data_IF_237668767884
#
_entry.id   IF_237668767884
#
_cell.length_a   1.000
_cell.length_b   1.000
_cell.length_c   1.000
_cell.angle_alpha   90.00
_cell.angle_beta   90.00
_cell.angle_gamma   90.00
#
_symmetry.space_group_name_H-M   'P 1'
#
loop_
_entity.id
_entity.type
_entity.pdbx_description
1 polymer ?
#
# COMPACT_ATOMS: atom_id res chain seq x y z
N UNK A 1 15.67 1.01 -19.75
CA UNK A 1 16.45 1.55 -18.38
C UNK A 1 17.95 0.67 -18.86
N UNK A 2 17.73 -0.52 -18.90
CA UNK A 2 19.23 -1.34 -18.70
C UNK A 2 20.76 -0.49 -20.13
N UNK A 3 19.84 -0.51 -21.10
CA UNK A 3 20.59 0.38 -22.54
C UNK A 3 21.35 1.39 -21.87
N UNK A 4 20.62 2.41 -21.19
CA UNK A 4 21.24 3.67 -20.43
C UNK A 4 22.01 3.41 -19.37
N UNK A 5 21.43 2.67 -18.79
CA UNK A 5 22.57 2.88 -17.36
C UNK A 5 23.46 1.33 -17.77
N UNK A 6 23.70 0.69 -18.59
CA UNK A 6 25.16 0.10 -19.19
C UNK A 6 25.97 1.36 -20.20
N UNK A 7 25.42 1.98 -21.05
CA UNK A 7 26.02 2.90 -21.43
C UNK A 7 26.85 4.19 -21.00
N UNK A 8 26.40 4.02 -19.35
CA UNK A 8 26.69 5.14 -18.77
C UNK A 8 27.54 4.41 -17.61
N UNK A 9 27.90 3.18 -17.64
CA UNK A 9 28.49 2.74 -16.36
C UNK A 9 28.19 2.20 -15.36
N UNK A 10 26.67 2.35 -15.23
CA UNK A 10 26.36 1.77 -13.91
C UNK A 10 26.43 0.71 -13.63
N UNK A 11 27.01 -0.06 -12.51
CA UNK A 11 26.22 -1.52 -11.94
C UNK A 11 24.78 -1.71 -12.12
N UNK A 12 24.35 -3.04 -13.10
CA UNK A 12 22.75 -3.09 -13.12
C UNK A 12 22.85 -4.47 -12.36
N UNK A 13 21.83 -4.95 -11.48
CA UNK A 13 21.37 -6.41 -11.20
C UNK A 13 20.29 -6.15 -11.19
N UNK A 14 19.74 -7.80 -12.36
CA UNK A 14 18.36 -7.94 -12.76
C UNK A 14 18.26 -9.33 -12.43
N UNK A 15 16.91 -10.02 -12.53
CA UNK A 15 16.58 -11.48 -12.18
C UNK A 15 16.78 -11.97 -12.87
N UNK A 16 17.55 -13.34 -12.65
CA UNK A 16 18.08 -14.28 -13.08
C UNK A 16 17.16 -14.71 -13.98
N UNK A 17 17.14 -14.94 -15.38
CA UNK A 17 16.09 -15.46 -16.59
C UNK A 17 15.28 -14.75 -17.14
N UNK A 18 16.00 -13.50 -16.75
CA UNK A 18 15.31 -12.40 -17.08
C UNK A 18 13.27 -12.26 -16.58
N UNK A 19 13.31 -12.80 -15.30
CA UNK A 19 11.96 -13.00 -14.65
C UNK A 19 11.54 -12.01 -14.35
N UNK A 20 10.56 -11.85 -13.32
CA UNK A 20 9.96 -10.39 -12.84
C UNK A 20 10.58 -10.62 -11.30
N UNK A 21 10.57 -9.11 -10.86
CA UNK A 21 10.49 -8.95 -9.47
C UNK A 21 9.37 -8.19 -8.68
N UNK A 22 8.97 -8.08 -7.75
CA UNK A 22 8.03 -7.67 -7.12
C UNK A 22 8.52 -6.50 -6.56
N UNK A 23 7.71 -4.99 -6.17
CA UNK A 23 8.33 -4.23 -5.52
C UNK A 23 9.26 -4.47 -4.14
N UNK A 24 8.24 -4.76 -3.24
CA UNK A 24 8.67 -4.96 -2.36
C UNK A 24 9.89 -6.26 -2.42
N UNK A 25 10.20 -7.29 -3.00
CA UNK A 25 11.54 -7.91 -3.41
C UNK A 25 12.85 -6.72 -3.68
N UNK A 26 12.52 -5.89 -4.58
CA UNK A 26 13.35 -4.76 -4.61
C UNK A 26 14.09 -4.19 -3.51
N UNK A 27 12.51 -3.60 -2.78
CA UNK A 27 13.11 -2.98 -1.28
C UNK A 27 13.92 -3.95 -0.60
N UNK A 28 13.32 -4.92 -0.45
CA UNK A 28 14.28 -6.12 0.40
C UNK A 28 15.72 -6.13 0.01
N UNK A 29 15.72 -5.96 -1.17
CA UNK A 29 17.55 -6.17 -1.70
C UNK A 29 17.98 -5.39 -1.25
N UNK A 30 17.46 -4.26 -1.22
CA UNK A 30 18.41 -2.73 -1.13
C UNK A 30 18.45 -2.77 0.05
N UNK A 31 17.81 -2.74 1.16
CA UNK A 31 18.28 -2.68 2.28
C UNK A 31 19.35 -3.84 2.65
N UNK A 32 18.83 -5.35 2.46
CA UNK A 32 19.83 -6.41 2.24
C UNK A 32 21.13 -6.15 2.14
N UNK A 33 21.43 -5.13 0.54
CA UNK A 33 22.45 -5.13 0.20
C UNK A 33 23.27 -3.96 0.61
N UNK A 34 22.47 -3.06 1.08
CA UNK A 34 23.16 -1.73 1.78
C UNK A 34 23.68 -2.18 3.72
N UNK A 35 23.32 -3.28 4.00
CA UNK A 35 23.41 -2.95 5.60
C UNK A 35 24.69 -3.06 5.75
N UNK A 36 25.18 -2.40 6.59
CA UNK A 36 27.08 -2.26 7.32
C UNK A 36 27.82 -1.85 6.35
N UNK A 37 26.85 -1.04 5.12
CA UNK A 37 28.05 -0.17 4.35
C UNK A 37 27.49 1.20 4.72
N UNK A 38 28.77 1.65 4.11
CA UNK A 38 29.07 3.45 3.85
C UNK A 38 28.78 3.64 2.82
N UNK A 39 29.25 3.18 1.72
CA UNK A 39 29.58 3.42 0.36
C UNK A 39 29.31 2.59 -0.75
N UNK A 40 28.97 3.01 -1.79
CA UNK A 40 28.62 1.69 -3.27
C UNK A 40 27.22 1.78 -2.62
N UNK A 41 26.52 2.40 -2.16
CA UNK A 41 24.78 1.34 -2.17
C UNK A 41 24.51 1.34 -2.62
N UNK A 42 23.62 0.06 -2.43
CA UNK A 42 22.31 -0.25 -4.06
C UNK A 42 21.24 0.85 -4.03
N UNK A 43 20.41 1.52 -4.58
CA UNK A 43 19.13 1.84 -4.84
C UNK A 43 18.14 0.67 -6.17
N UNK A 44 16.93 1.03 -6.31
CA UNK A 44 16.47 0.46 -6.86
C UNK A 44 15.16 1.16 -8.08
N UNK A 45 15.24 0.74 -9.02
CA UNK A 45 13.88 1.27 -10.35
C UNK A 45 12.99 -0.04 -10.52
N UNK A 46 11.64 -0.04 -10.56
CA UNK A 46 10.78 -0.63 -10.65
C UNK A 46 9.60 0.10 -11.94
N UNK A 47 10.16 -0.82 -13.16
CA UNK A 47 8.69 -0.39 -14.39
C UNK A 47 7.60 -1.28 -14.26
N UNK A 48 6.74 -0.16 -13.46
CA UNK A 48 5.27 -1.24 -13.12
C UNK A 48 4.40 -0.01 -13.13
N UNK A 49 2.85 -0.25 -13.30
CA UNK A 49 1.89 0.99 -13.75
C UNK A 49 1.29 0.21 -12.25
N UNK A 50 1.65 -0.42 -11.43
CA UNK A 50 0.68 -0.98 -10.26
C UNK A 50 -0.44 -2.28 -10.74
N UNK A 51 -1.60 -1.84 -10.18
CA UNK A 51 -2.63 -2.27 -10.53
C UNK A 51 -3.93 -1.55 -11.62
N UNK A 52 -2.78 -0.02 -12.13
CA UNK A 52 -3.73 0.32 -13.34
C UNK A 52 -3.64 -0.63 -14.55
N UNK A 53 -4.68 -0.05 -15.35
CA UNK A 53 -5.04 -0.35 -16.54
C UNK A 53 -3.57 -1.16 -17.88
N UNK A 54 -3.54 -2.53 -18.17
CA UNK A 54 -2.44 -2.68 -18.78
C UNK A 54 -1.69 -1.65 -20.19
N UNK A 55 -2.67 -0.48 -20.43
CA UNK A 55 -2.13 0.21 -21.24
C UNK A 55 -1.42 1.40 -20.34
N UNK A 56 -1.41 1.63 -19.43
CA UNK A 56 -0.71 2.18 -18.35
C UNK A 56 0.97 2.04 -18.00
N UNK A 57 1.69 2.93 -18.03
CA UNK A 57 2.81 2.53 -17.72
C UNK A 57 3.47 3.55 -16.18
N UNK A 58 4.71 2.92 -16.16
CA UNK A 58 5.22 3.46 -14.29
C UNK A 58 6.40 3.57 -14.30
N UNK A 59 7.21 4.51 -13.35
CA UNK A 59 8.67 4.58 -13.13
C UNK A 59 8.72 4.75 -11.67
N UNK A 60 9.27 3.76 -10.73
CA UNK A 60 9.29 3.99 -9.74
C UNK A 60 10.99 3.72 -9.55
N UNK A 61 11.17 5.11 -8.46
CA UNK A 61 12.31 4.75 -7.69
C UNK A 61 12.65 4.44 -6.03
N UNK A 62 13.39 3.91 -6.21
CA UNK A 62 13.35 3.60 -4.26
C UNK A 62 14.97 3.71 -4.12
N UNK A 63 15.14 5.05 -3.30
CA UNK A 63 16.75 4.93 -2.94
C UNK A 63 17.13 4.16 -1.96
N UNK A 64 18.38 4.47 -1.27
CA UNK A 64 19.20 3.40 -0.48
C UNK A 64 18.36 3.32 0.48
N UNK A 65 17.54 3.83 1.09
CA UNK A 65 16.57 3.53 2.31
C UNK A 65 15.43 2.81 1.93
N UNK A 66 15.31 1.61 0.43
CA UNK A 66 14.45 1.14 0.32
C UNK A 66 13.26 1.08 -0.01
N UNK A 67 12.47 1.91 0.45
CA UNK A 67 11.14 2.96 0.00
C UNK A 67 10.85 3.96 -1.01
N UNK A 68 9.64 4.17 -1.24
CA UNK A 68 9.29 5.10 -2.66
C UNK A 68 9.95 6.51 -2.04
N UNK A 69 10.78 6.92 -3.11
CA UNK A 69 11.39 8.14 -2.71
C UNK A 69 10.72 9.88 -2.35
N UNK A 70 11.35 10.64 -1.39
CA UNK A 70 10.84 11.62 -1.19
C UNK A 70 10.27 12.45 -2.08
N UNK A 71 9.52 13.70 -1.73
CA UNK A 71 8.89 14.04 -2.83
C UNK A 71 10.15 15.17 -3.69
N UNK A 72 10.83 15.59 -2.93
CA UNK A 72 11.99 16.60 -3.46
C UNK A 72 13.13 15.69 -4.26
N UNK A 73 13.15 14.34 -4.29
CA UNK A 73 13.85 13.64 -4.98
C UNK A 73 13.22 13.23 -6.40
N UNK A 74 11.86 13.21 -5.86
CA UNK A 74 11.16 12.62 -6.94
C UNK A 74 10.70 14.12 -8.00
N UNK A 75 10.62 15.13 -7.62
CA UNK A 75 10.59 16.26 -8.76
C UNK A 75 12.06 16.82 -9.22
N UNK A 76 13.44 16.74 -8.53
CA UNK A 76 14.58 16.53 -9.30
C UNK A 76 14.45 15.75 -10.17
N UNK A 77 14.03 14.62 -10.34
CA UNK A 77 14.34 13.55 -11.37
C UNK A 77 13.37 13.98 -12.14
N UNK A 78 11.92 14.52 -11.90
CA UNK A 78 10.91 14.76 -12.85
C UNK A 78 11.31 16.21 -13.87
N UNK A 79 12.01 17.68 -13.00
CA UNK A 79 12.86 18.24 -13.59
C UNK A 79 13.61 18.09 -14.49
N UNK A 80 14.38 17.07 -13.88
CA UNK A 80 15.82 16.72 -15.18
C UNK A 80 15.38 16.01 -16.16
N UNK A 81 14.53 15.15 -15.94
CA UNK A 81 14.02 14.53 -17.06
C UNK A 81 13.19 15.40 -18.61
N UNK A 82 12.41 16.42 -17.87
CA UNK A 82 11.74 17.45 -18.51
C UNK A 82 12.75 18.05 -19.12
N UNK A 83 13.55 18.55 -19.01
CA UNK A 83 15.26 19.25 -19.46
C UNK A 83 15.72 18.32 -20.71
N UNK A 84 15.77 17.29 -20.49
CA UNK A 84 16.44 15.89 -21.70
C UNK A 84 15.23 16.29 -22.38
N UNK A 85 14.18 15.99 -22.19
CA UNK A 85 12.52 15.79 -23.47
C UNK A 85 13.04 17.07 -24.18
N UNK A 86 12.61 18.30 -23.82
CA UNK A 86 13.07 19.74 -24.23
C UNK A 86 13.96 19.79 -24.97
N UNK A 87 14.99 19.69 -24.54
CA UNK A 87 16.26 19.18 -25.62
C UNK A 87 16.54 18.34 -26.39
N UNK A 88 15.21 17.00 -26.87
CA UNK A 88 15.59 16.08 -27.97
C UNK A 88 16.50 15.05 -27.33
N UNK A 89 16.37 15.46 -25.89
CA UNK A 89 17.05 13.64 -25.86
C UNK A 89 18.79 13.33 -26.17
N UNK A 90 19.01 14.77 -26.74
CA UNK A 90 20.52 14.57 -27.15
C UNK A 90 21.81 14.19 -26.40
N UNK A 91 21.51 14.04 -25.44
CA UNK A 91 22.31 14.23 -23.88
C UNK A 91 22.46 12.63 -23.24
N UNK A 92 21.30 11.80 -24.15
CA UNK A 92 20.90 10.32 -23.51
C UNK A 92 21.85 9.65 -24.47
N UNK A 93 22.84 8.92 -23.66
CA UNK A 93 23.49 7.81 -23.83
C UNK A 93 22.76 6.19 -23.80
N UNK A 94 23.16 5.32 -24.99
CA UNK A 94 22.46 4.60 -25.17
C UNK A 94 23.23 3.69 -25.62
N UNK A 95 23.18 2.28 -25.32
CA UNK A 95 24.14 0.90 -26.50
C UNK A 95 22.85 0.39 -27.04
N UNK A 96 23.46 -0.84 -27.56
CA UNK A 96 22.14 -1.46 -28.11
C UNK A 96 21.89 -2.98 -26.64
N UNK A 97 20.70 -3.19 -26.55
CA UNK A 97 20.56 -4.09 -25.93
C UNK A 97 20.67 -5.31 -25.66
N UNK A 98 21.57 -6.22 -26.31
CA UNK A 98 22.64 -7.48 -26.54
C UNK A 98 23.71 -7.06 -25.84
N UNK A 99 24.25 -5.51 -26.23
CA UNK A 99 25.26 -5.39 -25.72
C UNK A 99 25.42 -4.84 -24.32
N UNK A 100 24.58 -4.03 -23.70
CA UNK A 100 23.83 -3.58 -22.66
C UNK A 100 23.78 -5.07 -21.55
N UNK A 101 22.94 -6.07 -21.96
CA UNK A 101 23.15 -7.43 -21.70
C UNK A 101 24.07 -8.42 -21.04
N UNK A 102 25.37 -7.99 -22.34
CA UNK A 102 26.67 -8.44 -22.21
C UNK A 102 27.50 -7.33 -21.48
N UNK A 103 27.21 -6.66 -21.03
CA UNK A 103 28.57 -5.50 -20.43
C UNK A 103 28.77 -5.94 -18.80
N UNK A 104 30.16 -5.84 -18.71
CA UNK A 104 30.62 -6.15 -17.28
C UNK A 104 30.07 -5.89 -16.30
N UNK A 105 28.77 -4.34 -16.62
CA UNK A 105 28.74 -3.79 -15.67
C UNK A 105 26.82 -4.28 -15.39
N UNK A 106 26.58 -5.23 -15.84
CA UNK A 106 25.06 -5.86 -15.99
C UNK A 106 25.23 -7.51 -15.57
N UNK A 107 24.96 -7.66 -14.09
CA UNK A 107 24.61 -9.00 -13.81
C UNK A 107 23.13 -9.30 -13.55
N UNK A 108 23.35 -10.92 -13.85
CA UNK A 108 22.10 -11.69 -13.40
C UNK A 108 22.27 -11.86 -11.47
N UNK A 109 21.26 -11.55 -11.28
CA UNK A 109 20.88 -11.79 -9.44
C UNK A 109 19.59 -12.96 -9.24
N UNK A 110 19.76 -13.45 -8.74
CA UNK A 110 18.54 -14.07 -7.86
C UNK A 110 18.58 -13.23 -6.76
N UNK A 111 16.57 -12.95 -7.08
CA UNK A 111 15.80 -11.92 -6.25
C UNK A 111 15.39 -13.16 -5.67
N UNK A 112 14.80 -14.47 -5.83
CA UNK A 112 13.67 -15.05 -5.24
C UNK A 112 14.43 -15.64 -3.80
N UNK A 113 15.63 -16.50 -4.13
CA UNK A 113 15.98 -17.13 -2.48
C UNK A 113 16.02 -16.28 -1.62
N UNK A 114 17.08 -15.35 -1.55
CA UNK A 114 17.07 -14.64 -0.34
C UNK A 114 15.90 -13.89 0.31
N UNK A 115 14.76 -13.64 -0.36
CA UNK A 115 13.46 -12.88 -0.03
C UNK A 115 12.40 -14.40 0.32
N UNK A 116 12.44 -15.46 0.08
CA UNK A 116 11.56 -16.18 0.47
C UNK A 116 12.47 -17.06 1.54
N UNK A 117 13.73 -17.15 1.35
CA UNK A 117 14.53 -17.69 3.08
C UNK A 117 14.41 -16.78 4.42
N UNK A 118 14.04 -15.24 4.20
CA UNK A 118 14.08 -14.37 4.94
C UNK A 118 12.42 -14.49 5.69
N UNK A 119 11.49 -14.97 4.80
CA UNK A 119 10.23 -14.70 5.11
C UNK A 119 9.75 -15.26 6.48
N UNK A 120 10.36 -16.04 7.06
CA UNK A 120 10.95 -16.90 8.61
C UNK A 120 11.11 -15.90 9.37
N UNK A 121 11.79 -14.54 9.11
CA UNK A 121 12.18 -13.52 10.29
C UNK A 121 10.94 -12.38 10.72
N UNK A 122 9.82 -12.61 9.60
CA UNK A 122 8.71 -12.01 9.77
C UNK A 122 7.38 -12.14 9.75
N UNK A 123 7.41 -13.40 9.62
CA UNK A 123 6.24 -14.08 9.64
C UNK A 123 6.73 -15.60 9.94
N UNK A 124 5.25 -15.65 11.11
CA UNK A 124 5.69 -17.16 11.50
C UNK A 124 5.27 -18.33 10.43
N UNK A 125 6.22 -18.80 9.39
CA UNK A 125 5.91 -19.71 9.11
C UNK A 125 5.63 -21.33 9.15
N UNK A 126 6.48 -21.31 10.51
CA UNK A 126 6.51 -22.32 11.17
C UNK A 126 5.18 -22.79 11.34
N UNK A 127 4.28 -22.10 12.57
CA UNK A 127 3.00 -22.17 12.88
C UNK A 127 1.82 -22.28 11.40
N UNK A 128 2.11 -21.74 10.25
CA UNK A 128 1.49 -21.84 8.90
C UNK A 128 1.49 -23.28 8.45
N UNK A 129 2.76 -23.28 8.57
CA UNK A 129 3.06 -25.11 8.14
C UNK A 129 2.49 -25.95 8.89
N UNK A 130 2.44 -25.83 10.34
CA UNK A 130 1.87 -27.11 11.70
C UNK A 130 0.56 -27.29 11.12
N UNK A 131 -0.45 -25.49 10.76
CA UNK A 131 -1.38 -25.79 10.83
C UNK A 131 -2.44 -26.31 10.05
N UNK A 132 -1.83 -27.09 8.78
CA UNK A 132 -2.27 -27.66 7.62
C UNK A 132 -3.11 -27.10 7.05
N UNK A 133 -3.47 -25.78 7.38
CA UNK A 133 -4.16 -25.02 6.44
C UNK A 133 -3.94 -25.05 4.53
N UNK A 134 -5.11 -24.69 3.98
CA UNK A 134 -5.44 -25.05 2.50
C UNK A 134 -5.07 -23.36 1.71
N UNK A 135 -4.39 -22.89 1.56
CA UNK A 135 -4.50 -21.02 0.97
C UNK A 135 -4.38 -21.78 -0.47
N UNK A 136 -5.08 -20.71 -0.93
CA UNK A 136 -5.64 -20.33 -2.20
C UNK A 136 -4.37 -18.62 -2.48
N UNK A 137 -3.77 -18.72 -3.88
CA UNK A 137 -3.07 -17.56 -4.59
C UNK A 137 -3.58 -17.55 -5.73
N UNK A 138 -4.26 -16.40 -5.96
CA UNK A 138 -4.44 -15.92 -7.09
C UNK A 138 -3.48 -14.52 -7.58
N UNK A 139 -2.04 -14.84 -8.27
CA UNK A 139 -1.21 -13.95 -8.62
C UNK A 139 -1.72 -12.58 -9.61
N UNK A 140 -2.90 -12.79 -10.08
CA UNK A 140 -2.87 -11.95 -11.11
C UNK A 140 -2.74 -11.63 -12.48
N UNK A 141 -1.64 -12.84 -12.84
CA UNK A 141 -0.66 -12.55 -13.98
C UNK A 141 0.54 -11.52 -13.23
N UNK A 142 0.40 -10.94 -11.94
CA UNK A 142 1.90 -10.49 -11.71
C UNK A 142 3.25 -10.46 -11.61
N UNK A 143 3.90 -9.75 -10.94
CA UNK A 143 5.49 -9.95 -10.95
C UNK A 143 5.78 -11.47 -9.98
N UNK A 144 5.16 -11.97 -9.15
CA UNK A 144 5.06 -12.21 -7.84
C UNK A 144 4.69 -14.12 -8.26
N UNK A 145 4.34 -14.15 -9.59
CA UNK A 145 3.87 -15.67 -10.13
C UNK A 145 5.20 -16.25 -9.49
N UNK A 146 6.49 -16.13 -9.69
CA UNK A 146 7.21 -17.05 -9.72
C UNK A 146 7.74 -17.68 -8.56
N UNK A 147 7.22 -16.70 -7.15
CA UNK A 147 7.27 -17.00 -5.75
C UNK A 147 6.67 -17.53 -5.21
N UNK A 148 5.62 -18.07 -5.29
CA UNK A 148 4.41 -18.45 -4.66
C UNK A 148 4.94 -20.17 -4.42
N UNK A 149 5.56 -20.68 -5.33
CA UNK A 149 5.85 -22.47 -5.23
C UNK A 149 7.49 -21.98 -4.73
N UNK A 150 8.30 -21.59 -4.78
CA UNK A 150 9.50 -22.05 -4.14
C UNK A 150 9.20 -21.33 -2.20
N UNK A 151 8.30 -20.19 -2.06
CA UNK A 151 7.26 -20.01 -0.56
C UNK A 151 6.58 -21.61 -0.30
N UNK A 152 5.88 -22.31 -0.52
CA UNK A 152 5.31 -23.51 -0.50
C UNK A 152 6.66 -25.03 -0.37
N UNK A 153 7.74 -24.86 -1.19
CA UNK A 153 8.26 -25.82 -1.16
C UNK A 153 9.29 -25.55 0.48
N UNK A 154 10.10 -24.10 0.14
CA UNK A 154 10.26 -23.99 1.26
C UNK A 154 10.12 -24.37 2.72
N UNK A 155 8.63 -23.85 2.96
CA UNK A 155 8.08 -23.69 4.14
C UNK A 155 7.01 -25.29 4.12
N UNK A 156 6.91 -26.04 3.02
CA UNK A 156 6.00 -27.09 3.86
C UNK A 156 4.30 -26.52 3.34
N UNK A 157 3.81 -25.59 2.65
CA UNK A 157 3.07 -25.28 2.58
C UNK A 157 1.79 -26.23 1.62
N UNK A 158 0.75 -26.51 2.53
CA UNK A 158 -0.39 -27.10 1.13
C UNK A 158 -0.65 -25.39 0.66
N UNK A 159 -0.20 -24.79 -0.52
CA UNK A 159 -0.48 -23.90 -1.22
C UNK A 159 -0.72 -24.02 -2.44
N UNK A 160 -1.92 -23.77 -3.36
CA UNK A 160 -2.31 -23.76 -4.52
C UNK A 160 -2.16 -22.82 -5.14
N UNK A 161 -1.46 -21.97 -6.36
CA UNK A 161 -1.59 -21.06 -7.23
C UNK A 161 -2.66 -21.21 -8.79
N UNK A 162 -3.73 -20.72 -8.11
CA UNK A 162 -4.83 -21.24 -9.07
C UNK A 162 -5.37 -20.35 -10.19
N UNK A 163 -4.29 -19.54 -10.59
CA UNK A 163 -3.96 -18.42 -11.70
C UNK A 163 -2.55 -18.45 -12.08
N UNK A 164 -2.08 -19.42 -12.84
CA UNK A 164 -0.16 -19.03 -13.48
C UNK A 164 -0.14 -18.15 -14.70
N UNK A 165 -1.16 -17.85 -15.71
CA UNK A 165 -1.02 -16.92 -16.47
C UNK A 165 -0.56 -15.59 -16.45
N UNK A 166 0.57 -15.31 -17.07
CA UNK A 166 1.31 -14.24 -17.13
C UNK A 166 1.10 -14.00 -19.02
N UNK A 167 0.00 -12.72 -18.86
CA UNK A 167 -0.38 -12.26 -20.07
C UNK A 167 -0.10 -10.24 -19.95
N UNK A 168 0.70 -10.14 -20.95
CA UNK A 168 1.23 -8.56 -21.15
C UNK A 168 -0.56 -7.66 -21.36
N UNK A 169 -1.34 -8.58 -21.72
CA UNK A 169 -2.62 -7.61 -21.91
C UNK A 169 -3.81 -7.83 -20.93
N UNK A 170 -3.45 -8.77 -20.01
CA UNK A 170 -4.14 -9.26 -18.76
C UNK A 170 -5.68 -9.55 -19.63
N UNK A 171 -5.87 -10.38 -20.57
CA UNK A 171 -7.21 -10.60 -20.99
C UNK A 171 -7.79 -11.72 -20.55
N UNK A 172 -7.61 -12.56 -19.81
CA UNK A 172 -8.10 -13.36 -18.74
C UNK A 172 -8.98 -12.78 -16.98
N UNK A 173 -8.38 -11.46 -17.16
CA UNK A 173 -8.93 -10.51 -16.02
C UNK A 173 -10.28 -10.08 -17.08
N UNK A 174 -11.50 -10.19 -15.62
CA UNK A 174 -12.69 -9.22 -15.22
C UNK A 174 -12.60 -7.98 -15.21
N UNK A 175 -13.41 -7.37 -16.61
CA UNK A 175 -13.64 -5.44 -16.02
C UNK A 175 -13.98 -5.22 -14.93
N UNK A 176 -13.80 -4.26 -14.55
CA UNK A 176 -14.17 -3.63 -13.11
C UNK A 176 -15.20 -2.95 -13.66
N UNK A 177 -15.74 -2.11 -12.56
CA UNK A 177 -16.98 -1.32 -12.22
C UNK A 177 -16.91 0.06 -13.67
N UNK A 178 -15.86 -0.16 -14.35
CA UNK A 178 -15.46 1.32 -15.01
C UNK A 178 -15.25 0.64 -16.17
N UNK A 179 -15.29 -0.28 -16.57
CA UNK A 179 -15.11 -0.90 -17.66
C UNK A 179 -13.99 -1.66 -18.23
N UNK A 180 -12.93 -1.30 -17.10
CA UNK A 180 -11.41 -1.50 -17.70
C UNK A 180 -10.96 -2.69 -16.94
N UNK A 181 -10.16 -3.19 -17.21
CA UNK A 181 -8.91 -4.20 -16.77
C UNK A 181 -8.26 -3.62 -15.47
N UNK A 182 -8.32 -3.57 -13.84
CA UNK A 182 -7.47 -3.51 -13.63
C UNK A 182 -7.24 -4.52 -12.23
N UNK A 183 -6.03 -4.71 -11.61
CA UNK A 183 -5.78 -5.81 -11.22
C UNK A 183 -5.86 -5.22 -9.64
N UNK A 184 -6.99 -4.96 -9.08
CA UNK A 184 -6.57 -3.95 -7.69
C UNK A 184 -7.09 -5.09 -6.75
N UNK A 185 -6.32 -5.94 -5.76
CA UNK A 185 -7.21 -6.73 -5.32
C UNK A 185 -7.76 -6.56 -4.05
N UNK A 186 -8.32 -5.13 -4.17
CA UNK A 186 -9.41 -4.74 -2.91
C UNK A 186 -10.87 -5.09 -3.91
N UNK A 187 -10.54 -4.57 -5.04
CA UNK A 187 -12.02 -5.09 -6.28
C UNK A 187 -12.71 -6.30 -6.34
N UNK A 188 -13.85 -6.50 -5.87
CA UNK A 188 -14.78 -7.80 -6.24
C UNK A 188 -14.38 -8.56 -7.50
N UNK A 189 -14.44 -7.37 -8.42
CA UNK A 189 -14.65 -7.85 -9.57
C UNK A 189 -12.96 -8.39 -9.87
N UNK A 190 -11.45 -7.75 -9.62
CA UNK A 190 -10.26 -8.50 -9.91
C UNK A 190 -10.15 -9.62 -9.20
N UNK A 191 -10.71 -10.17 -7.78
CA UNK A 191 -10.77 -10.81 -7.60
C UNK A 191 -11.92 -12.20 -7.11
N UNK A 192 -13.14 -11.68 -8.76
CA UNK A 192 -13.92 -12.94 -9.01
C UNK A 192 -13.52 -13.96 -8.88
N UNK A 193 -12.50 -14.28 -9.69
CA UNK A 193 -12.00 -16.20 -9.83
C UNK A 193 -11.69 -16.70 -8.59
N UNK A 194 -11.24 -15.64 -7.73
CA UNK A 194 -10.90 -16.40 -6.32
C UNK A 194 -11.89 -16.62 -5.11
N UNK A 195 -12.97 -15.34 -5.17
CA UNK A 195 -13.99 -15.67 -4.57
C UNK A 195 -14.83 -16.58 -4.93
N UNK A 196 -15.04 -17.12 -5.86
CA UNK A 196 -15.27 -18.45 -7.21
C UNK A 196 -14.70 -19.02 -6.34
N UNK A 197 -13.64 -19.22 -5.59
CA UNK A 197 -12.88 -20.69 -5.07
C UNK A 197 -12.93 -20.74 -3.74
N UNK A 198 -13.18 -19.79 -2.96
CA UNK A 198 -13.55 -19.61 -2.00
C UNK A 198 -13.64 -20.77 -0.70
N UNK A 199 -14.69 -21.51 -1.03
CA UNK A 199 -15.05 -22.81 -0.51
C UNK A 199 -14.16 -23.83 -0.82
N UNK A 200 -12.81 -23.49 -1.46
CA UNK A 200 -11.46 -24.58 -1.68
C UNK A 200 -10.66 -24.84 -0.87
N UNK A 201 -10.38 -23.43 -0.03
CA UNK A 201 -9.38 -22.73 0.76
C UNK A 201 -10.21 -22.48 1.96
N UNK A 202 -9.16 -22.63 3.22
CA UNK A 202 -9.28 -21.99 4.62
C UNK A 202 -9.09 -20.86 4.30
N UNK A 203 -7.79 -19.83 3.68
CA UNK A 203 -7.55 -18.74 2.96
C UNK A 203 -7.06 -18.31 1.91
N UNK A 204 -7.49 -17.11 0.85
CA UNK A 204 -6.55 -16.90 0.10
C UNK A 204 -6.31 -15.59 0.03
N UNK A 205 -5.63 -15.26 -1.21
CA UNK A 205 -4.65 -14.28 -1.25
C UNK A 205 -4.79 -13.81 -3.45
N UNK A 206 -4.83 -12.44 -3.00
CA UNK A 206 -4.35 -12.04 -4.60
C UNK A 206 -4.06 -10.84 -4.26
N UNK A 207 -2.59 -10.52 -5.34
CA UNK A 207 -1.95 -9.35 -5.45
C UNK A 207 -2.00 -8.56 -6.55
N UNK A 208 -1.67 -7.45 -6.64
CA UNK A 208 -1.81 -6.45 -7.52
C UNK A 208 -0.20 -6.82 -8.38
N UNK A 209 -0.51 -6.24 -9.77
CA UNK A 209 0.84 -6.74 -10.50
C UNK A 209 2.00 -6.82 -9.73
N UNK A 210 2.58 -5.52 -9.03
CA UNK A 210 3.99 -5.78 -8.96
C UNK A 210 4.30 -5.48 -7.02
N UNK A 211 3.06 -6.43 -6.74
CA UNK A 211 2.90 -6.88 -5.12
C UNK A 211 3.05 -6.08 -3.84
N UNK A 212 2.86 -5.03 -4.65
CA UNK A 212 2.92 -3.90 -3.20
C UNK A 212 1.13 -3.78 -2.29
N UNK A 213 0.39 -4.56 -2.87
CA UNK A 213 -1.16 -4.69 -2.46
C UNK A 213 -1.16 -6.19 -1.96
N UNK A 214 -2.33 -5.99 -1.30
CA UNK A 214 -2.64 -7.76 -0.81
C UNK A 214 -4.45 -7.58 -0.92
N UNK A 215 -4.37 -8.54 -0.79
CA UNK A 215 -6.31 -9.25 -0.81
C UNK A 215 -6.20 -10.17 -0.58
N UNK A 216 -7.00 -10.21 0.94
CA UNK A 216 -7.28 -11.61 1.43
C UNK A 216 -8.97 -11.70 1.51
N UNK A 217 -8.83 -13.16 1.17
CA UNK A 217 -10.53 -13.80 0.80
C UNK A 217 -10.29 -14.87 1.90
N UNK A 218 -11.45 -14.91 3.19
CA UNK A 218 -11.90 -16.04 4.36
C UNK A 218 -13.23 -16.31 3.70
N UNK A 219 -13.08 -17.39 4.63
CA UNK A 219 -14.15 -18.59 4.76
C UNK A 219 -15.08 -17.81 5.18
N UNK A 220 -14.76 -17.35 6.74
CA UNK A 220 -16.21 -16.58 6.98
C UNK A 220 -16.59 -15.16 6.07
N UNK A 221 -15.68 -14.14 6.11
CA UNK A 221 -16.26 -12.86 5.35
C UNK A 221 -16.00 -12.77 3.76
N UNK A 222 -15.69 -13.68 2.60
CA UNK A 222 -14.85 -13.51 1.59
C UNK A 222 -13.92 -12.42 1.62
N UNK A 223 -13.94 -11.46 0.58
CA UNK A 223 -12.75 -10.67 0.26
C UNK A 223 -13.57 -9.67 1.99
N UNK A 224 -12.21 -9.59 2.26
CA UNK A 224 -12.20 -8.56 3.07
C UNK A 224 -11.88 -7.11 2.79
N UNK A 225 -12.04 -5.63 3.20
CA UNK A 225 -11.79 -4.93 3.11
C UNK A 225 -10.31 -4.37 3.19
N UNK A 226 -9.66 -3.62 2.69
CA UNK A 226 -8.39 -3.52 3.34
C UNK A 226 -8.37 -2.71 4.64
N UNK A 227 -9.05 -1.77 5.09
CA UNK A 227 -9.03 -1.23 6.43
C UNK A 227 -9.23 -2.54 7.18
N UNK A 228 -10.57 -3.15 7.32
CA UNK A 228 -10.79 -4.06 8.18
C UNK A 228 -9.29 -4.98 8.55
N UNK A 229 -8.74 -5.58 7.41
CA UNK A 229 -7.18 -6.24 7.45
C UNK A 229 -6.44 -5.83 8.13
N UNK A 230 -6.12 -4.15 7.79
CA UNK A 230 -4.84 -3.48 8.39
C UNK A 230 -5.27 -3.36 10.05
N UNK A 231 -6.74 -2.93 10.25
CA UNK A 231 -7.46 -2.96 11.99
C UNK A 231 -6.62 -4.54 12.49
N UNK A 232 -7.05 -5.62 11.93
CA UNK A 232 -6.52 -6.97 12.45
C UNK A 232 -5.08 -7.21 12.44
N UNK A 233 -4.46 -6.93 11.66
CA UNK A 233 -3.25 -7.16 11.48
C UNK A 233 -2.32 -5.98 12.75
N UNK A 234 -2.78 -4.81 12.95
CA UNK A 234 -2.26 -4.39 14.06
C UNK A 234 -2.83 -4.67 15.20
N UNK A 235 -3.82 -5.31 15.26
CA UNK A 235 -4.57 -5.85 16.77
C UNK A 235 -3.65 -7.51 16.87
N UNK A 236 -2.91 -7.98 16.19
CA UNK A 236 -2.54 -9.11 15.99
C UNK A 236 -0.60 -8.76 16.38
N UNK A 237 -0.50 -8.15 15.74
CA UNK A 237 1.09 -7.91 15.96
C UNK A 237 1.42 -7.47 16.67
N UNK A 238 0.78 -6.31 17.19
CA UNK A 238 1.08 -5.96 18.40
C UNK A 238 1.43 -6.42 19.91
N UNK A 239 0.08 -7.71 19.77
CA UNK A 239 0.07 -8.52 20.88
C UNK A 239 1.15 -9.74 20.73
N UNK A 240 2.03 -10.13 19.50
CA UNK A 240 2.48 -11.56 19.05
C UNK A 240 3.65 -11.17 18.77
N UNK A 241 4.46 -9.98 18.71
CA UNK A 241 5.91 -9.96 18.72
C UNK A 241 6.52 -9.06 19.83
N UNK A 242 6.63 -10.13 20.39
CA UNK A 242 7.35 -10.15 21.98
C UNK A 242 8.78 -9.00 22.10
N UNK A 243 9.55 -8.67 20.79
CA UNK A 243 10.61 -8.37 20.97
C UNK A 243 10.16 -6.76 20.40
N UNK A 244 8.95 -6.82 20.12
CA UNK A 244 8.69 -4.95 19.76
C UNK A 244 8.72 -4.18 21.05
N UNK A 245 9.47 -3.07 21.12
CA UNK A 245 8.85 -2.00 22.56
C UNK A 245 8.24 -1.59 23.05
N UNK A 246 7.60 -1.41 24.46
CA UNK A 246 6.30 -0.79 24.44
C UNK A 246 6.49 1.01 23.55
N UNK A 247 7.68 1.59 23.05
CA UNK A 247 7.44 2.73 22.60
C UNK A 247 7.50 2.66 20.54
N UNK A 248 7.33 1.30 20.59
CA UNK A 248 6.92 0.86 18.75
C UNK A 248 5.30 1.26 18.57
N UNK A 249 5.24 2.71 17.78
CA UNK A 249 4.07 2.77 17.24
C UNK A 249 3.50 2.24 16.18
N UNK A 250 2.32 2.58 15.74
CA UNK A 250 1.50 2.21 14.83
C UNK A 250 1.09 3.57 13.83
N UNK A 251 1.43 3.03 12.53
CA UNK A 251 1.70 4.02 11.12
C UNK A 251 -0.11 3.92 10.12
N UNK A 252 -0.67 4.84 10.34
CA UNK A 252 -1.56 5.14 9.56
C UNK A 252 -1.79 6.22 8.37
N UNK A 253 -2.46 6.16 6.98
CA UNK A 253 -2.69 6.90 6.55
C UNK A 253 -4.12 7.96 6.82
N UNK A 254 -3.76 9.57 7.14
CA UNK A 254 -4.63 10.38 7.69
C UNK A 254 -6.33 10.10 7.01
N UNK A 255 -6.78 8.95 6.09
CA UNK A 255 -7.30 8.69 5.28
C UNK A 255 -8.19 7.23 5.78
N UNK A 256 -7.14 6.48 5.92
CA UNK A 256 -7.46 5.13 6.70
C UNK A 256 -8.35 5.18 7.64
N UNK A 257 -8.94 3.95 8.07
CA UNK A 257 -10.00 3.72 9.21
C UNK A 257 -9.45 4.19 10.52
N UNK A 258 -10.39 4.85 11.58
CA UNK A 258 -9.79 5.16 12.54
C UNK A 258 -10.59 3.96 13.77
N UNK A 259 -11.29 2.68 12.87
CA UNK A 259 -10.76 1.21 13.80
C UNK A 259 -9.20 1.35 14.49
N UNK A 260 -8.38 1.35 13.72
CA UNK A 260 -6.64 1.24 13.75
C UNK A 260 -6.83 1.89 14.80
N UNK A 261 -6.85 3.43 14.72
CA UNK A 261 -6.65 4.73 16.11
C UNK A 261 -7.43 3.77 17.46
N UNK A 262 -8.63 3.39 17.33
CA UNK A 262 -9.36 2.48 18.53
C UNK A 262 -8.38 0.92 18.79
N UNK A 263 -8.18 0.44 18.05
CA UNK A 263 -7.02 -0.51 18.45
C UNK A 263 -5.78 -0.37 18.74
N UNK A 264 -5.35 0.91 18.21
CA UNK A 264 -3.79 1.23 18.90
C UNK A 264 -4.04 1.73 20.57
N UNK A 265 -5.13 2.75 20.70
CA UNK A 265 -5.30 3.14 22.01
C UNK A 265 -5.29 2.21 23.04
N UNK A 266 -6.27 0.90 22.87
CA UNK A 266 -6.69 -0.23 23.62
C UNK A 266 -5.11 -0.82 23.72
N UNK A 267 -4.36 -1.27 22.42
CA UNK A 267 -2.87 -2.19 22.55
C UNK A 267 -2.09 -0.53 23.46
N UNK A 268 -2.43 0.38 24.18
CA UNK A 268 -1.31 1.12 24.70
C UNK A 268 -0.29 1.68 23.74
N UNK A 269 -0.31 2.09 22.65
CA UNK A 269 0.53 2.41 21.24
C UNK A 269 0.28 3.37 20.93
N UNK A 270 1.66 4.05 20.68
CA UNK A 270 1.53 5.40 20.17
C UNK A 270 0.42 5.66 18.44
N UNK A 271 -0.04 6.76 18.19
CA UNK A 271 -0.58 6.58 16.64
C UNK A 271 0.10 7.45 15.67
N UNK A 272 1.04 7.16 14.75
CA UNK A 272 1.91 8.00 13.78
C UNK A 272 0.43 8.15 11.87
N UNK A 273 0.07 9.25 12.28
CA UNK A 273 -1.20 9.44 11.10
C UNK A 273 -0.54 10.55 10.52
N UNK A 274 -0.26 10.05 9.24
CA UNK A 274 0.71 10.64 8.32
C UNK A 274 0.11 11.37 7.17
N UNK A 275 0.51 12.02 5.69
CA UNK A 275 -0.90 12.00 4.50
C UNK A 275 -0.38 10.68 3.68
N UNK A 276 -1.13 10.64 3.04
CA UNK A 276 -1.45 9.46 1.88
C UNK A 276 0.10 9.50 1.44
N UNK A 277 0.91 8.58 1.42
CA UNK A 277 1.45 8.02 0.60
C UNK A 277 2.70 7.11 1.63
N UNK A 278 3.45 6.10 1.39
CA UNK A 278 3.89 4.87 2.17
C UNK A 278 5.45 5.80 2.05
N UNK A 279 5.61 6.49 1.74
CA UNK A 279 7.10 7.42 1.47
C UNK A 279 6.78 8.01 2.87
N UNK A 280 6.28 8.07 3.88
CA UNK A 280 6.57 9.02 5.35
C UNK A 280 6.21 7.96 6.06
N UNK A 281 6.45 6.76 6.01
CA UNK A 281 6.82 5.30 6.80
C UNK A 281 8.15 4.74 7.08
N UNK A 282 8.88 5.32 5.53
CA UNK A 282 10.28 4.54 5.36
C UNK A 282 10.72 5.11 6.53
N UNK A 283 11.12 6.19 7.02
CA UNK A 283 11.99 6.43 7.85
C UNK A 283 11.76 5.93 9.33
N UNK A 284 10.48 5.88 9.87
CA UNK A 284 10.33 4.99 11.23
C UNK A 284 10.40 3.12 11.05
N UNK A 285 9.77 2.64 9.84
CA UNK A 285 10.62 1.47 9.43
C UNK A 285 11.29 1.42 9.38
N UNK A 286 12.74 2.00 8.70
CA UNK A 286 13.77 1.64 8.61
C UNK A 286 14.65 2.54 10.24
N UNK A 287 14.05 2.85 11.03
CA UNK A 287 14.73 3.09 12.27
C UNK A 287 14.39 1.84 13.74
N UNK A 288 12.96 1.20 13.01
CA UNK A 288 12.15 0.87 13.72
C UNK A 288 11.48 0.77 14.93
N UNK A 289 11.04 2.75 15.11
CA UNK A 289 10.21 2.91 15.81
C UNK A 289 9.22 2.94 15.72
N UNK A 290 8.73 2.26 14.01
CA UNK A 290 7.55 2.31 13.74
C UNK A 290 7.05 0.59 13.46
N UNK A 291 6.47 -0.05 14.24
CA UNK A 291 6.37 -1.08 13.95
C UNK A 291 5.32 -2.07 12.74
N UNK A 292 4.60 -1.04 12.54
CA UNK A 292 3.55 -1.73 11.11
C UNK A 292 3.58 0.18 10.60
N UNK A 293 3.32 0.12 9.09
CA UNK A 293 2.75 1.54 8.39
C UNK A 293 1.71 0.52 7.09
N UNK A 294 0.73 1.09 7.23
CA UNK A 294 -0.39 1.02 6.42
C UNK A 294 -1.36 2.21 5.78
N UNK A 295 -1.62 1.59 4.17
CA UNK A 295 -2.80 2.34 3.79
C UNK A 295 -3.73 1.94 3.10
N UNK A 296 -5.16 2.85 3.45
CA UNK A 296 -6.53 2.20 3.14
C UNK A 296 -6.66 1.47 1.19
N UNK A 297 -5.55 1.78 0.96
CA UNK A 297 -5.12 0.86 -0.43
C UNK A 297 -4.65 -0.37 -0.65
N UNK A 298 -5.19 -1.28 0.73
CA UNK A 298 -4.09 -2.14 0.52
C UNK A 298 -2.84 -2.46 0.43
N UNK A 299 -1.83 -1.26 0.95
CA UNK A 299 -0.48 -1.67 0.72
C UNK A 299 -0.18 -1.05 2.51
N UNK A 300 0.91 -2.13 2.86
CA UNK A 300 1.16 -1.98 4.09
C UNK A 300 2.49 -2.58 4.21
N UNK A 301 3.34 -2.54 5.59
CA UNK A 301 4.70 -3.42 6.08
C UNK A 301 4.90 -2.99 7.51
N UNK A 302 5.76 -4.22 8.06
CA UNK A 302 5.93 -4.36 9.31
C UNK A 302 6.77 -4.84 9.41
N UNK A 303 7.84 -4.60 10.63
CA UNK A 303 9.18 -4.94 11.12
C UNK A 303 8.78 -6.82 11.35
N UNK A 304 10.17 -7.00 10.85
CA UNK A 304 10.75 -8.22 11.37
C UNK A 304 10.04 -8.57 12.77
N UNK A 305 10.36 -10.13 12.90
CA UNK A 305 10.15 -10.45 14.60
C UNK A 305 10.98 -10.13 15.46
N UNK A 306 12.15 -9.65 15.72
CA UNK A 306 12.92 -9.26 16.21
C UNK A 306 13.28 -7.83 16.71
N UNK A 307 12.04 -7.19 15.88
CA UNK A 307 12.38 -5.48 15.76
C UNK A 307 12.87 -4.70 14.81
N UNK A 308 13.37 -5.32 14.34
CA UNK A 308 14.63 -4.94 12.75
C UNK A 308 13.81 -4.92 11.57
N UNK A 309 14.01 -3.98 10.55
CA UNK A 309 13.44 -3.67 9.48
C UNK A 309 13.26 -4.86 8.84
N UNK A 310 11.83 -4.66 7.83
CA UNK A 310 11.73 -5.67 6.50
C UNK A 310 12.29 -4.96 5.21
N UNK A 311 11.26 -4.43 5.16
CA UNK A 311 11.00 -3.59 4.33
C UNK A 311 10.53 -2.20 4.47
N UNK A 312 10.57 -1.37 3.76
CA UNK A 312 10.20 0.15 3.57
C UNK A 312 9.30 0.33 2.39
N UNK A 313 9.11 -0.16 1.39
CA UNK A 313 8.14 -0.37 1.01
C UNK A 313 6.92 -1.10 1.47
N UNK A 314 5.73 -1.29 0.46
CA UNK A 314 4.67 -1.75 0.74
C UNK A 314 5.29 -3.53 0.35
N UNK A 315 4.49 -4.17 1.31
CA UNK A 315 4.65 -5.84 1.12
C UNK A 315 3.76 -6.87 0.66
N UNK A 316 2.95 -6.95 0.07
CA UNK A 316 1.78 -7.59 -0.09
C UNK A 316 2.04 -9.11 0.12
N UNK A 317 2.90 -9.75 -0.02
CA UNK A 317 3.24 -11.24 0.23
C UNK A 317 3.15 -11.46 1.74
N UNK A 318 4.13 -10.51 2.71
CA UNK A 318 3.98 -10.10 4.35
C UNK A 318 2.40 -10.28 5.07
N UNK A 319 1.68 -9.36 4.14
CA UNK A 319 -0.02 -9.13 4.45
C UNK A 319 -0.69 -10.71 4.54
N UNK A 320 -0.27 -10.92 3.38
CA UNK A 320 -0.90 -12.72 2.95
C UNK A 320 -1.14 -13.51 3.76
N UNK A 321 0.79 -13.48 3.64
CA UNK A 321 1.13 -14.73 5.08
C UNK A 321 0.96 -14.26 6.28
N UNK A 322 0.38 -13.40 6.73
CA UNK A 322 0.46 -12.97 7.90
C UNK A 322 -1.02 -13.50 8.57
N UNK A 323 -2.03 -13.10 7.13
CA UNK A 323 -3.66 -13.99 7.59
C UNK A 323 -3.50 -15.22 7.60
N UNK A 324 -2.55 -16.01 6.81
CA UNK A 324 -2.40 -17.70 7.38
C UNK A 324 -1.74 -17.78 8.41
N UNK A 325 -0.57 -16.86 9.38
CA UNK A 325 -0.37 -16.74 10.31
C UNK A 325 -1.54 -16.91 11.39
N UNK A 326 -2.14 -15.56 11.66
CA UNK A 326 -3.47 -15.10 12.11
C UNK A 326 -4.53 -16.66 12.43
N UNK A 327 -4.65 -17.00 11.37
CA UNK A 327 -5.68 -18.18 10.91
C UNK A 327 -5.08 -19.57 11.55
N UNK A 328 -3.32 -19.64 11.37
CA UNK A 328 -3.34 -20.76 11.97
C UNK A 328 -2.84 -20.47 13.55
N UNK A 329 -2.55 -19.43 13.68
CA UNK A 329 -2.54 -19.89 15.51
C UNK A 329 -3.58 -19.37 15.95
N UNK A 330 -4.40 -18.66 15.57
CA UNK A 330 -5.97 -18.42 16.44
C UNK A 330 -7.21 -19.32 16.66
N UNK A 331 -6.56 -20.09 15.32
CA UNK A 331 -7.83 -20.94 14.80
C UNK A 331 -9.20 -20.30 14.54
N UNK A 332 -9.05 -19.08 13.74
CA UNK A 332 -9.94 -18.04 13.14
C UNK A 332 -9.58 -17.06 12.58
N UNK A 333 -10.50 -17.32 11.19
CA UNK A 333 -9.88 -16.30 10.08
C UNK A 333 -9.95 -14.31 10.10
N UNK A 334 -8.91 -14.01 9.48
CA UNK A 334 -9.27 -12.31 9.95
C UNK A 334 -10.68 -11.73 9.99
N UNK A 335 -11.59 -12.29 9.38
CA UNK A 335 -13.06 -11.79 9.67
C UNK A 335 -13.62 -12.16 10.53
N UNK A 336 -13.41 -13.09 11.01
CA UNK A 336 -13.81 -13.63 12.74
C UNK A 336 -13.09 -12.02 13.59
N UNK A 337 -11.69 -11.81 13.45
CA UNK A 337 -11.58 -11.56 14.34
C UNK A 337 -11.96 -9.76 14.01
N UNK A 338 -12.22 -9.68 12.63
CA UNK A 338 -12.36 -8.13 12.59
C UNK A 338 -13.75 -8.25 13.42
N UNK A 339 -15.46 -8.66 13.16
CA UNK A 339 -15.75 -8.92 13.46
C UNK A 339 -15.98 -8.25 15.43
N UNK A 340 -15.30 -9.45 16.07
CA UNK A 340 -14.78 -9.40 17.32
C UNK A 340 -14.65 -8.15 17.85
N UNK A 341 -13.85 -7.07 17.02
CA UNK A 341 -13.28 -5.69 17.37
C UNK A 341 -14.68 -4.72 16.99
N UNK A 342 -15.18 -4.99 16.03
CA UNK A 342 -16.59 -4.21 15.78
C UNK A 342 -17.49 -4.28 17.28
N UNK A 343 -17.39 -5.46 17.69
CA UNK A 343 -18.44 -5.47 19.12
C UNK A 343 -17.95 -4.46 19.93
N UNK A 344 -16.16 -4.96 20.46
CA UNK A 344 -15.40 -3.80 20.86
C UNK A 344 -15.84 -2.16 21.04
N UNK A 345 -15.62 -2.19 19.96
CA UNK A 345 -15.51 -0.47 19.15
C UNK A 345 -16.28 0.22 18.55
N UNK A 346 -17.19 -0.59 18.39
CA UNK A 346 -18.24 -0.25 17.35
C UNK A 346 -18.03 -0.67 15.86
N UNK A 347 -18.65 -0.83 14.88
CA UNK A 347 -18.86 -0.88 13.50
C UNK A 347 -18.90 0.52 12.73
N UNK A 348 -17.90 0.52 11.89
CA UNK A 348 -17.78 1.62 11.23
C UNK A 348 -18.29 1.72 9.94
N UNK A 349 -18.78 2.63 9.04
CA UNK A 349 -19.07 2.62 7.64
C UNK A 349 -18.62 3.75 6.99
N UNK A 350 -17.91 2.72 6.32
CA UNK A 350 -16.64 4.01 5.46
C UNK A 350 -16.84 4.11 3.99
N UNK A 351 -16.89 5.16 3.24
CA UNK A 351 -16.67 5.73 2.26
C UNK A 351 -16.35 6.67 1.35
N UNK A 352 -16.02 6.53 -0.06
CA UNK A 352 -15.00 7.43 -0.55
C UNK A 352 -15.65 7.93 -1.91
N UNK A 353 -15.74 9.04 -1.96
CA UNK A 353 -16.32 9.44 -2.99
C UNK A 353 -15.42 10.81 -3.95
N UNK A 354 -15.48 9.90 -5.52
CA UNK A 354 -14.49 10.46 -6.44
C UNK A 354 -15.33 11.72 -7.11
N UNK A 355 -15.13 12.30 -7.57
CA UNK A 355 -15.44 13.85 -8.30
C UNK A 355 -14.38 14.26 -9.43
N UNK A 356 -14.88 14.25 -10.81
CA UNK A 356 -14.20 15.20 -11.95
C UNK A 356 -13.77 16.56 -11.32
N UNK A 357 -12.41 17.11 -11.53
CA UNK A 357 -12.31 18.03 -11.31
C UNK A 357 -11.36 18.85 -12.14
N UNK A 358 -11.23 20.03 -12.11
CA UNK A 358 -9.87 20.85 -13.19
C UNK A 358 -9.07 21.32 -12.02
N UNK A 359 -8.27 21.63 -13.11
CA UNK A 359 -7.05 22.01 -12.20
C UNK A 359 -7.14 23.26 -11.30
N UNK A 360 -7.70 23.92 -11.50
CA UNK A 360 -8.17 25.19 -10.83
C UNK A 360 -8.83 24.74 -9.56
N UNK A 361 -9.62 23.99 -9.80
CA UNK A 361 -10.44 22.91 -8.27
C UNK A 361 -9.75 22.49 -7.37
N UNK A 362 -8.55 21.71 -8.31
CA UNK A 362 -7.60 20.82 -7.78
C UNK A 362 -6.55 21.66 -6.91
N UNK A 363 -6.44 23.02 -7.33
CA UNK A 363 -5.83 23.76 -6.35
C UNK A 363 -6.31 24.72 -5.15
N UNK A 364 -7.51 24.95 -5.45
CA UNK A 364 -8.32 25.38 -4.26
C UNK A 364 -8.67 24.71 -3.32
N UNK A 365 -8.76 23.07 -3.83
CA UNK A 365 -8.75 21.89 -2.42
C UNK A 365 -7.18 22.11 -1.74
N UNK A 366 -5.93 22.35 -2.41
CA UNK A 366 -4.89 22.13 -1.67
C UNK A 366 -5.15 23.88 -0.69
N UNK A 367 -5.48 24.23 -0.88
CA UNK A 367 -5.38 25.72 -0.49
C UNK A 367 -6.49 26.07 0.71
N UNK A 368 -7.22 24.69 0.87
CA UNK A 368 -8.20 24.37 2.16
C UNK A 368 -7.47 25.31 3.36
N UNK A 369 -8.16 25.54 4.27
CA UNK A 369 -7.69 26.08 5.49
C UNK A 369 -8.95 25.66 6.49
N UNK A 370 -7.94 25.22 7.91
CA UNK A 370 -9.00 25.24 9.05
C UNK A 370 -10.17 26.30 9.23
N UNK A 371 -10.18 27.30 8.75
CA UNK A 371 -10.77 28.79 9.08
C UNK A 371 -12.24 28.60 7.93
N UNK A 372 -11.83 27.97 7.09
CA UNK A 372 -13.23 28.07 6.40
C UNK A 372 -14.42 26.75 6.61
N UNK A 373 -14.31 26.11 7.38
CA UNK A 373 -14.76 25.48 8.40
C UNK A 373 -15.16 26.47 9.51
N UNK A 374 -16.62 26.88 9.31
CA UNK A 374 -16.80 27.69 9.85
C UNK A 374 -18.40 27.22 11.64
N UNK A 375 -18.43 25.93 10.64
CA UNK A 375 -19.52 25.26 11.68
C UNK A 375 -17.94 24.65 13.24
N UNK A 376 -18.63 24.54 13.98
CA UNK A 376 -18.59 24.30 15.45
C UNK A 376 -18.96 22.69 15.51
N UNK A 377 -19.63 22.42 14.79
CA UNK A 377 -20.39 21.13 14.30
C UNK A 377 -19.94 20.09 13.52
N UNK A 378 -20.24 19.13 13.87
CA UNK A 378 -19.78 18.04 12.00
C UNK A 378 -21.15 16.76 12.20
N UNK A 379 -22.15 16.68 11.59
CA UNK A 379 -23.28 15.69 11.46
C UNK A 379 -23.90 15.91 12.79
N UNK A 380 -24.07 17.18 13.59
CA UNK A 380 -24.53 17.01 15.06
C UNK A 380 -23.37 16.96 16.26
N UNK A 381 -22.24 16.41 16.01
CA UNK A 381 -21.03 16.17 16.67
C UNK A 381 -20.37 17.43 17.34
N UNK A 382 -19.85 17.89 18.16
CA UNK A 382 -18.77 18.80 18.07
C UNK A 382 -17.48 18.59 17.24
N UNK A 383 -16.90 19.66 16.63
CA UNK A 383 -15.64 19.04 16.03
C UNK A 383 -14.52 19.08 16.75
N UNK A 384 -13.75 17.96 17.02
CA UNK A 384 -11.84 17.96 17.87
C UNK A 384 -11.34 18.08 17.09
N UNK A 385 -10.98 17.87 15.78
CA UNK A 385 -9.90 18.41 15.03
C UNK A 385 -10.15 18.88 13.75
N UNK A 386 -9.63 19.90 13.19
CA UNK A 386 -9.33 20.76 11.70
C UNK A 386 -8.07 20.44 11.33
N UNK A 387 -7.99 19.46 10.80
CA UNK A 387 -6.30 19.69 10.33
C UNK A 387 -6.09 19.53 8.93
N UNK A 388 -5.11 20.65 8.60
CA UNK A 388 -4.24 20.57 7.06
C UNK A 388 -2.61 20.26 7.00
N UNK A 389 -2.26 19.83 8.01
CA UNK A 389 -0.93 18.92 8.35
C UNK A 389 -1.22 17.57 9.52
N UNK A 390 -0.55 16.68 9.06
CA UNK A 390 -0.28 15.39 9.42
C UNK A 390 -0.14 15.42 11.12
N UNK A 391 -0.69 14.95 11.75
CA UNK A 391 -0.76 14.66 13.75
C UNK A 391 1.10 14.38 13.88
N UNK A 392 1.39 13.15 13.09
CA UNK A 392 2.95 12.81 13.30
C UNK A 392 4.19 13.55 13.09
N UNK A 393 3.90 13.83 11.93
CA UNK A 393 5.32 14.57 10.88
C UNK A 393 5.30 16.21 10.21
N UNK A 394 3.91 16.56 11.24
CA UNK A 394 4.12 18.14 10.56
C UNK A 394 3.70 18.38 9.17
N UNK A 395 3.65 17.34 8.10
CA UNK A 395 3.54 17.11 6.99
C UNK A 395 2.14 18.02 5.90
N UNK A 396 2.24 18.81 5.49
CA UNK A 396 0.68 19.10 4.51
C UNK A 396 -0.09 17.96 3.92
N UNK A 397 -1.26 17.83 4.27
CA UNK A 397 -2.23 16.88 3.82
C UNK A 397 -2.71 16.87 2.95
N UNK A 398 -2.46 18.12 1.81
CA UNK A 398 -2.78 18.68 0.99
C UNK A 398 -4.37 18.76 0.94
N UNK A 399 -4.52 19.27 1.45
CA UNK A 399 -6.08 18.73 1.40
C UNK A 399 -6.51 19.90 2.83
N UNK A 400 -8.17 19.50 3.68
CA UNK A 400 -8.61 19.19 5.29
C UNK A 400 -8.95 18.14 5.51
N UNK A 401 -8.78 17.81 6.72
CA UNK A 401 -10.07 16.72 7.49
C UNK A 401 -9.98 17.31 8.54
N UNK A 402 -11.82 17.14 8.96
CA UNK A 402 -12.39 17.40 10.27
C UNK A 402 -13.11 16.09 10.27
N UNK A 403 -12.28 16.23 12.07
CA UNK A 403 -12.63 15.07 13.03
C UNK A 403 -13.71 14.97 14.33
N UNK A 404 -14.49 14.30 14.52
CA UNK A 404 -15.55 14.45 15.58
C UNK A 404 -15.65 12.94 16.34
N UNK A 405 -15.96 12.84 17.13
CA UNK A 405 -16.08 11.81 18.24
C UNK A 405 -16.27 10.49 17.54
N UNK A 406 -17.25 10.29 16.88
CA UNK A 406 -17.69 9.22 16.04
C UNK A 406 -17.12 9.27 14.04
N UNK A 407 -16.59 10.00 13.93
CA UNK A 407 -16.41 9.79 12.54
C UNK A 407 -15.79 11.37 12.37
N UNK A 408 -15.55 11.53 11.07
CA UNK A 408 -14.39 12.60 9.93
C UNK A 408 -14.58 11.84 8.83
N UNK A 409 -14.63 13.44 7.98
CA UNK A 409 -13.73 13.34 6.39
C UNK A 409 -12.55 14.02 6.23
N UNK A 410 -12.04 13.74 5.09
CA UNK A 410 -11.17 14.16 4.46
C UNK A 410 -11.20 14.35 2.79
N UNK A 411 -11.37 15.46 2.85
CA UNK A 411 -11.13 16.48 1.34
C UNK A 411 -10.02 16.74 0.79
N UNK A 412 -9.79 15.97 -0.68
CA UNK A 412 -8.17 16.25 -1.44
C UNK A 412 -8.50 16.16 -2.15
N UNK A 413 -6.96 16.29 -3.39
CA UNK A 413 -7.29 16.46 -4.72
C UNK A 413 -6.29 15.07 -4.91
N UNK A 414 -6.93 14.09 -6.14
CA UNK A 414 -5.86 13.45 -6.41
C UNK A 414 -4.81 14.03 -6.85
N UNK A 415 -3.28 13.06 -6.89
CA UNK A 415 -1.98 13.19 -7.26
C UNK A 415 -1.98 12.97 -8.87
N UNK A 416 -2.54 11.84 -8.96
CA UNK A 416 -2.59 10.83 -10.17
C UNK A 416 -3.51 11.19 -11.18
N UNK A 417 -5.32 11.68 -10.85
CA UNK A 417 -6.07 11.84 -11.68
C UNK A 417 -6.57 12.87 -11.97
N UNK A 418 -7.65 13.33 -12.53
CA UNK A 418 -8.43 14.82 -12.22
C UNK A 418 -9.56 14.60 -11.96
N UNK A 419 -9.49 14.36 -10.56
CA UNK A 419 -10.66 14.31 -9.54
C UNK A 419 -10.40 14.56 -7.86
N UNK A 420 -11.09 15.19 -7.33
CA UNK A 420 -10.74 15.10 -5.84
C UNK A 420 -11.91 14.04 -4.95
N UNK A 421 -11.14 13.39 -3.91
CA UNK A 421 -11.37 12.88 -3.72
C UNK A 421 -12.12 13.56 -2.38
N UNK A 422 -13.36 12.70 -1.46
CA UNK A 422 -13.72 12.89 -0.29
C UNK A 422 -14.00 11.40 0.39
N UNK A 423 -13.10 11.37 1.47
CA UNK A 423 -13.26 10.28 2.21
C UNK A 423 -13.92 10.70 3.61
N UNK A 424 -14.51 9.72 3.73
CA UNK A 424 -15.47 9.80 5.17
C UNK A 424 -16.02 8.47 6.10
N UNK A 425 -16.17 8.86 7.03
CA UNK A 425 -16.29 7.42 8.04
C UNK A 425 -17.44 8.14 8.89
N UNK A 426 -18.29 7.00 9.44
CA UNK A 426 -18.89 6.92 10.67
C UNK A 426 -19.00 5.71 11.45
N UNK A 427 -19.02 5.96 12.79
CA UNK A 427 -19.38 4.70 14.04
C UNK A 427 -20.40 5.07 14.30
N UNK A 428 -21.57 6.07 13.61
CA UNK A 428 -23.16 5.84 14.06
C UNK A 428 -23.72 5.70 12.60
N UNK A 429 -23.39 4.75 11.91
CA UNK A 429 -23.95 3.81 10.89
C UNK A 429 -24.53 5.09 9.53
N UNK A 430 -25.40 4.35 8.81
CA UNK A 430 -24.84 4.82 7.22
C UNK A 430 -25.68 6.28 7.31
N UNK A 431 -26.44 6.42 8.20
CA UNK A 431 -27.71 7.81 8.21
C UNK A 431 -26.81 9.07 8.61
N UNK A 432 -25.52 8.62 9.55
CA UNK A 432 -24.84 9.55 10.15
C UNK A 432 -23.52 10.02 9.11
N UNK A 433 -22.89 9.13 8.47
CA UNK A 433 -22.54 9.04 7.06
C UNK A 433 -23.33 10.02 6.20
N UNK A 434 -23.91 9.92 5.68
CA UNK A 434 -24.57 10.66 5.06
C UNK A 434 -24.74 12.33 5.00
N UNK A 435 -25.13 12.10 6.58
CA UNK A 435 -24.80 13.70 6.86
C UNK A 435 -23.95 14.27 7.05
N UNK A 436 -22.54 13.47 7.38
CA UNK A 436 -20.82 13.46 7.32
C UNK A 436 -20.85 14.32 5.42
N UNK A 437 -21.11 13.59 4.60
CA UNK A 437 -20.64 13.17 3.25
C UNK A 437 -21.32 14.58 2.91
N UNK A 438 -22.39 15.44 3.52
CA UNK A 438 -23.53 15.96 2.75
C UNK A 438 -22.51 17.75 3.13
N UNK A 439 -22.41 17.79 4.41
CA UNK A 439 -21.56 18.55 5.31
C UNK A 439 -20.18 18.77 4.32
N UNK A 440 -19.77 17.93 4.13
CA UNK A 440 -18.46 18.18 3.62
C UNK A 440 -18.31 18.41 1.86
N UNK A 441 -19.23 18.19 1.20
CA UNK A 441 -19.49 18.68 -0.28
C UNK A 441 -19.77 20.34 0.15
N UNK A 442 -20.52 20.89 1.24
CA UNK A 442 -21.29 21.92 1.57
C UNK A 442 -19.74 22.91 1.63
N UNK A 443 -18.97 22.19 2.15
CA UNK A 443 -17.51 22.92 2.43
C UNK A 443 -16.80 23.07 1.82
N UNK A 444 -16.62 22.25 1.11
CA UNK A 444 -15.62 21.89 -0.44
C UNK A 444 -16.57 22.89 -1.65
N UNK A 445 -17.52 22.97 -1.73
CA UNK A 445 -18.25 23.93 -2.64
C UNK A 445 -18.16 25.54 -2.06
N UNK A 446 -18.10 25.31 -0.65
CA UNK A 446 -17.69 27.35 -0.37
C UNK A 446 -16.33 27.70 -0.29
N UNK A 447 -15.37 26.50 -0.16
CA UNK A 447 -14.05 26.80 -0.68
C UNK A 447 -13.93 26.73 -2.17
N UNK A 448 -14.32 26.45 -3.21
CA UNK A 448 -14.41 26.57 -4.77
C UNK A 448 -14.76 28.42 -4.91
N UNK A 449 -16.87 28.40 -4.38
CA UNK A 449 -16.89 29.64 -4.80
C UNK A 449 -15.83 31.06 -4.00
N UNK A 450 -15.22 30.67 -2.71
CA UNK A 450 -14.04 31.34 -2.14
C UNK A 450 -12.96 31.92 -2.82
N UNK A 451 -12.53 30.63 -3.91
CA UNK A 451 -11.74 30.80 -5.08
C UNK A 451 -12.03 31.25 -6.52
N UNK A 452 -13.30 31.48 -6.20
CA UNK A 452 -13.78 32.14 -7.99
C UNK A 452 -14.02 30.98 -8.88
N UNK A 453 -14.36 29.30 -8.47
CA UNK A 453 -13.78 28.59 -9.42
C UNK A 453 -15.73 27.59 -9.12
N UNK A 454 -15.61 27.74 -10.48
CA UNK A 454 -17.28 27.05 -10.65
C UNK A 454 -16.84 25.51 -9.91
N UNK A 455 -18.02 25.45 -9.02
CA UNK A 455 -18.43 23.76 -8.41
C UNK A 455 -19.12 23.25 -9.53
N UNK A 456 -18.51 21.83 -9.56
CA UNK A 456 -19.36 20.94 -10.29
C UNK A 456 -21.17 20.42 -9.52
#
# INVERSE_FOLDING_TARGET
AIEVFAANGVEIFIQEGFGYTPTPVISHAILTYNRDRSGGLADGVVITPSHNPPSDGGFKYNPPEGGPAAPETTRQIEQRANEILEDGLKAVQRIDLRRALGADTTHQYDYVTPYVEDLRSVVDMEAIAASGLKIGVDPMGGSGVAYWDPIAETYGLDLEVVNRAVDPTFSFMTLDHDGQIRMDPSSKYAMASLLELRDRFDIAFGNDTDYDRHGIVTGSGGLMNPNHYLAVAVWYLFQNRAAWGEDVAVGKTLVSSSMIDRVAADLGRDLCEVPVGFKWFVEGLLEGWLGFGGEESAGASFLRKDGTVWTTDKDGPILDLLAAEITATTGRDPSEHYAALEEQFGSPVYERIDTPATKAQKKALKELSPEMVESEELAGEPIVAKLTRAPCNDAPIGGLKVVIENGWFAARPSGTEDIYKIYTESFKGPDHLRRIQKEAREIVMAAFEAAGVEGN
#
